data_IF_987414217362
#
_entry.id   IF_987414217362
#
_cell.length_a   1.000
_cell.length_b   1.000
_cell.length_c   1.000
_cell.angle_alpha   90.00
_cell.angle_beta   90.00
_cell.angle_gamma   90.00
#
_symmetry.space_group_name_H-M   'P 1'
#
loop_
_entity.id
_entity.type
_entity.pdbx_description
1 polymer ?
#
# COMPACT_ATOMS: atom_id res chain seq x y z
N UNK A 1 -76.11 19.16 -2.75
CA UNK A 1 -74.67 20.14 -2.36
C UNK A 1 -73.45 19.08 -3.46
N UNK A 2 -73.08 19.36 -3.84
CA UNK A 2 -71.96 19.34 -5.01
C UNK A 2 -70.11 20.03 -4.66
N UNK A 3 -69.60 19.10 -4.18
CA UNK A 3 -68.46 19.98 -4.07
C UNK A 3 -67.44 18.87 -4.56
N UNK A 4 -66.97 19.92 -6.29
CA UNK A 4 -65.74 19.38 -6.53
C UNK A 4 -64.24 19.58 -6.63
N UNK A 5 -63.20 19.17 -5.94
CA UNK A 5 -61.93 19.87 -6.30
C UNK A 5 -61.34 18.72 -6.62
N UNK A 6 -60.48 18.81 -7.60
CA UNK A 6 -59.17 18.59 -8.45
C UNK A 6 -58.22 17.85 -7.30
N UNK A 7 -57.41 17.29 -8.53
CA UNK A 7 -56.22 16.29 -7.80
C UNK A 7 -54.98 16.55 -7.52
N UNK A 8 -54.46 16.34 -6.14
CA UNK A 8 -52.85 17.27 -6.08
C UNK A 8 -52.43 16.03 -6.86
N UNK A 9 -51.79 15.98 -7.55
CA UNK A 9 -50.23 15.42 -7.79
C UNK A 9 -49.32 15.35 -6.90
N UNK A 10 -48.82 14.40 -5.84
CA UNK A 10 -48.19 14.50 -5.07
C UNK A 10 -46.80 14.15 -5.67
N UNK A 11 -45.75 15.57 -6.37
CA UNK A 11 -44.79 15.22 -7.05
C UNK A 11 -43.68 14.52 -6.24
N UNK A 12 -43.44 13.20 -6.82
CA UNK A 12 -42.08 12.25 -6.43
C UNK A 12 -41.25 12.66 -7.36
N UNK A 13 -40.86 13.64 -6.21
CA UNK A 13 -39.19 14.62 -6.89
C UNK A 13 -38.64 14.55 -6.11
N UNK A 14 -38.03 13.88 -4.64
CA UNK A 14 -36.92 14.37 -3.62
C UNK A 14 -36.21 12.96 -3.48
N UNK A 15 -34.81 12.67 -3.75
CA UNK A 15 -33.95 11.69 -3.19
C UNK A 15 -33.45 10.53 -4.44
N UNK A 16 -33.07 10.84 -5.76
CA UNK A 16 -32.34 10.27 -6.14
C UNK A 16 -30.62 10.51 -5.91
N UNK A 17 -30.86 10.77 -4.18
CA UNK A 17 -29.11 10.60 -3.68
C UNK A 17 -28.66 9.96 -4.20
N UNK A 18 -27.32 10.69 -4.93
CA UNK A 18 -26.62 10.57 -5.42
C UNK A 18 -25.47 9.80 -4.57
N UNK A 19 -25.63 8.40 -4.52
CA UNK A 19 -24.67 7.60 -4.02
C UNK A 19 -23.23 7.98 -4.57
N UNK A 20 -22.84 8.87 -4.55
CA UNK A 20 -21.46 9.09 -4.41
C UNK A 20 -21.13 8.25 -4.28
N UNK A 21 -20.82 7.37 -4.36
CA UNK A 21 -19.41 5.95 -4.39
C UNK A 21 -18.21 7.03 -3.68
N UNK A 22 -17.99 7.25 -2.24
CA UNK A 22 -17.14 8.00 -2.08
C UNK A 22 -16.22 6.78 -2.15
N UNK A 23 -14.94 6.77 -2.78
CA UNK A 23 -13.87 5.88 -2.68
C UNK A 23 -13.09 6.57 -1.65
N UNK A 24 -13.57 5.98 -0.63
CA UNK A 24 -12.61 5.78 0.19
C UNK A 24 -11.02 5.51 0.10
N UNK A 25 -10.47 6.92 -0.79
CA UNK A 25 -8.84 7.10 -0.38
C UNK A 25 -8.16 6.33 0.46
N UNK A 26 -7.93 5.29 0.84
CA UNK A 26 -6.97 4.68 1.87
C UNK A 26 -5.75 5.56 1.72
N UNK A 27 -5.17 5.83 2.85
CA UNK A 27 -4.32 6.67 3.13
C UNK A 27 -3.19 5.23 2.48
N UNK A 28 -2.24 5.12 1.52
CA UNK A 28 -1.43 4.35 1.35
C UNK A 28 -0.27 4.81 2.64
N UNK A 29 0.53 4.05 3.08
CA UNK A 29 1.22 4.18 4.18
C UNK A 29 2.16 3.44 3.57
N UNK A 30 3.73 3.92 3.28
CA UNK A 30 5.25 2.89 2.89
C UNK A 30 5.97 3.23 3.73
N UNK A 31 6.92 1.74 3.96
CA UNK A 31 8.65 2.08 4.42
C UNK A 31 9.60 1.74 3.18
N UNK A 32 10.62 2.71 2.92
CA UNK A 32 11.16 2.74 1.82
C UNK A 32 12.88 1.77 2.76
N UNK A 33 13.15 0.18 2.44
CA UNK A 33 14.48 -0.07 3.28
C UNK A 33 15.57 -0.19 2.38
N UNK A 34 16.28 0.85 2.54
CA UNK A 34 17.79 0.79 1.83
C UNK A 34 18.63 0.06 1.96
N UNK A 35 19.14 -0.43 0.82
CA UNK A 35 20.09 -1.68 1.20
C UNK A 35 21.49 -1.23 0.33
N UNK A 36 22.53 -1.37 1.00
CA UNK A 36 24.07 -1.28 0.69
C UNK A 36 23.97 -2.16 -0.84
N UNK A 37 25.08 -1.13 -1.83
CA UNK A 37 25.24 -1.46 -3.35
C UNK A 37 25.65 -3.24 -3.67
N UNK A 38 25.00 -3.81 -4.79
CA UNK A 38 25.21 -5.15 -4.78
C UNK A 38 24.66 -6.02 -3.15
N UNK A 39 23.92 -5.70 -2.11
CA UNK A 39 23.56 -6.04 -1.13
C UNK A 39 21.99 -6.58 -0.83
N UNK A 40 21.63 -7.88 -0.27
CA UNK A 40 20.14 -7.72 0.00
C UNK A 40 20.10 -7.77 1.59
N UNK A 41 21.20 -7.88 2.53
CA UNK A 41 20.96 -7.41 3.80
C UNK A 41 20.92 -6.75 4.61
N UNK A 42 19.79 -6.59 5.14
CA UNK A 42 19.21 -5.71 5.88
C UNK A 42 20.38 -4.43 6.90
N UNK A 43 20.94 -3.63 7.14
CA UNK A 43 21.55 -2.95 8.33
C UNK A 43 20.99 -2.77 9.49
N UNK A 44 21.54 -2.31 10.45
CA UNK A 44 20.67 -2.69 11.82
C UNK A 44 19.58 -0.92 11.89
N UNK A 45 20.26 -0.08 11.40
CA UNK A 45 19.82 1.09 11.45
C UNK A 45 18.23 1.00 10.54
N UNK A 46 18.29 0.21 9.29
CA UNK A 46 16.91 0.02 8.51
C UNK A 46 16.24 -1.47 9.61
N UNK A 47 16.65 -2.04 10.08
CA UNK A 47 16.00 -2.60 11.17
C UNK A 47 15.40 -2.36 12.06
N UNK A 48 15.34 -1.15 13.05
CA UNK A 48 15.45 -0.54 13.63
C UNK A 48 14.05 0.38 13.09
N UNK A 49 14.22 1.25 11.98
CA UNK A 49 13.41 1.51 10.76
C UNK A 49 11.83 0.66 10.67
N UNK A 50 12.62 -0.71 10.47
CA UNK A 50 11.31 -1.19 10.04
C UNK A 50 10.54 -1.60 11.28
N UNK A 51 11.29 -1.69 12.61
CA UNK A 51 10.50 -2.07 14.28
C UNK A 51 9.67 -0.85 14.30
N UNK A 52 9.79 0.53 13.80
CA UNK A 52 9.49 1.85 14.38
C UNK A 52 8.15 1.95 13.10
N UNK A 53 8.21 1.83 12.19
CA UNK A 53 7.01 1.42 11.03
C UNK A 53 6.10 0.77 11.63
N UNK A 54 6.88 -0.34 11.49
CA UNK A 54 5.39 -1.96 12.12
C UNK A 54 5.03 -1.71 13.54
N UNK A 55 5.61 -0.57 14.57
CA UNK A 55 4.57 -0.78 15.70
C UNK A 55 3.28 0.78 15.31
N UNK A 56 3.78 1.19 14.86
CA UNK A 56 3.06 2.53 14.07
C UNK A 56 2.08 1.84 13.26
N UNK A 57 1.91 0.96 12.81
CA UNK A 57 0.99 0.65 12.00
C UNK A 57 0.09 -0.67 13.01
N UNK A 58 0.69 -0.92 13.67
CA UNK A 58 -0.12 -1.81 14.77
C UNK A 58 -0.85 -1.04 15.39
N UNK A 59 -0.79 0.11 15.46
CA UNK A 59 -1.57 1.56 16.51
C UNK A 59 -2.55 1.92 15.53
N UNK A 60 -2.48 2.47 14.47
CA UNK A 60 -3.01 3.05 13.31
C UNK A 60 -3.88 1.88 12.54
N UNK A 61 -3.61 0.65 12.50
CA UNK A 61 -4.35 -0.30 11.35
C UNK A 61 -4.84 -1.73 12.40
N UNK A 62 -5.37 -1.47 13.55
CA UNK A 62 -5.30 -2.80 13.84
C UNK A 62 -6.59 -3.98 13.39
N UNK A 63 -6.79 -3.70 11.99
CA UNK A 63 -7.52 -4.26 11.03
C UNK A 63 -6.74 -4.89 9.81
N UNK A 64 -5.33 -4.18 9.91
CA UNK A 64 -4.21 -4.87 8.69
C UNK A 64 -4.17 -6.32 8.65
N UNK A 65 -4.27 -6.46 7.32
CA UNK A 65 -4.94 -7.99 7.22
C UNK A 65 -3.49 -8.25 6.18
N UNK A 66 -3.00 -7.27 5.03
CA UNK A 66 -1.89 -7.22 4.19
C UNK A 66 -1.45 -6.58 4.27
N UNK A 67 0.28 -6.70 3.73
CA UNK A 67 1.40 -5.79 3.63
C UNK A 67 1.90 -6.20 1.88
N UNK A 68 2.06 -5.64 0.92
CA UNK A 68 2.88 -5.65 0.09
C UNK A 68 3.76 -5.65 0.06
N UNK A 69 5.14 -5.98 -0.20
CA UNK A 69 7.03 -6.08 -0.35
C UNK A 69 7.29 -6.01 -1.77
N UNK A 70 7.77 -4.92 -1.77
CA UNK A 70 8.55 -4.91 -3.67
C UNK A 70 10.21 -4.61 -3.16
N UNK A 71 10.95 -5.83 -3.35
CA UNK A 71 12.00 -6.08 -3.95
C UNK A 71 12.55 -4.92 -5.02
N UNK A 72 13.77 -4.28 -4.51
CA UNK A 72 14.11 -3.18 -5.98
C UNK A 72 15.77 -3.40 -6.61
N UNK A 73 15.91 -3.34 -7.90
CA UNK A 73 17.07 -3.31 -8.13
C UNK A 73 17.06 -2.20 -9.12
N UNK A 74 18.30 -1.39 -9.47
CA UNK A 74 18.46 -0.80 -10.61
C UNK A 74 18.72 -1.45 -11.88
N UNK A 75 18.60 -1.33 -12.71
CA UNK A 75 19.20 -2.14 -14.15
C UNK A 75 20.72 -2.59 -14.19
N UNK A 76 21.19 -1.13 -13.90
CA UNK A 76 22.67 -1.09 -13.90
C UNK A 76 23.18 -2.22 -12.92
N UNK A 77 22.61 -2.58 -12.19
CA UNK A 77 23.13 -3.75 -11.29
C UNK A 77 24.06 -4.73 -11.47
N UNK A 78 24.83 -5.74 -11.14
CA UNK A 78 25.17 -7.00 -11.90
C UNK A 78 24.07 -8.03 -11.08
N UNK A 79 23.49 -9.00 -11.95
CA UNK A 79 22.60 -10.00 -11.84
C UNK A 79 20.88 -9.04 -11.00
N UNK A 80 20.74 -7.86 -11.66
CA UNK A 80 19.66 -7.05 -10.57
C UNK A 80 17.95 -7.48 -10.48
N UNK A 81 17.69 -8.76 -11.35
CA UNK A 81 16.44 -9.45 -11.04
C UNK A 81 17.24 -10.37 -10.23
N UNK A 82 18.01 -11.55 -9.38
CA UNK A 82 18.85 -11.54 -8.96
C UNK A 82 18.21 -11.10 -6.78
N UNK A 83 18.84 -10.09 -7.36
CA UNK A 83 19.09 -9.03 -6.01
C UNK A 83 17.94 -8.22 -5.94
N UNK A 84 17.31 -7.65 -7.09
CA UNK A 84 15.88 -7.33 -6.24
C UNK A 84 14.58 -8.22 -5.94
N UNK A 85 15.20 -9.71 -6.33
CA UNK A 85 14.36 -11.07 -5.57
C UNK A 85 14.88 -11.60 -3.71
N UNK A 86 16.15 -11.18 -3.91
CA UNK A 86 16.64 -11.43 -2.85
C UNK A 86 16.57 -10.22 -1.60
N UNK A 87 16.17 -9.06 -2.04
CA UNK A 87 16.06 -8.12 -1.10
C UNK A 87 14.54 -8.23 -0.86
N UNK A 88 13.60 -8.19 -1.64
CA UNK A 88 11.76 -8.79 -1.44
C UNK A 88 12.22 -9.65 -0.35
N UNK A 89 12.80 -11.10 -0.24
CA UNK A 89 12.70 -12.54 0.14
C UNK A 89 13.55 -11.81 1.73
N UNK A 90 14.61 -10.45 1.59
CA UNK A 90 14.86 -10.75 2.95
C UNK A 90 14.21 -9.72 4.14
N UNK A 91 13.60 -8.51 2.97
CA UNK A 91 12.75 -7.35 4.03
C UNK A 91 11.21 -8.34 4.21
N UNK A 92 10.60 -9.41 3.46
CA UNK A 92 9.82 -10.20 3.80
C UNK A 92 10.02 -11.03 5.22
N UNK A 93 11.03 -11.73 5.10
CA UNK A 93 11.25 -12.48 6.69
C UNK A 93 11.57 -11.75 7.93
N UNK A 94 12.41 -10.35 7.63
CA UNK A 94 12.05 -9.40 8.71
C UNK A 94 10.54 -8.77 9.54
N UNK A 95 9.47 -8.56 8.27
CA UNK A 95 8.37 -8.50 8.62
C UNK A 95 7.90 -9.61 9.23
N UNK A 96 7.95 -10.62 8.88
CA UNK A 96 7.38 -12.31 9.32
C UNK A 96 7.74 -12.41 10.71
N UNK A 97 9.08 -11.80 10.97
CA UNK A 97 9.95 -12.41 12.43
C UNK A 97 9.01 -10.82 13.14
N UNK A 98 8.72 -9.41 12.79
CA UNK A 98 8.29 -8.69 13.82
C UNK A 98 7.07 -7.94 13.73
N UNK A 99 6.17 -8.94 12.71
CA UNK A 99 4.74 -8.51 12.26
C UNK A 99 4.20 -9.69 11.96
N UNK A 100 3.63 -10.65 12.40
CA UNK A 100 2.93 -11.86 12.48
C UNK A 100 1.25 -11.69 12.28
N UNK A 101 0.49 -12.71 11.75
CA UNK A 101 -0.68 -12.75 11.25
C UNK A 101 -1.07 -11.99 9.95
N UNK A 102 -0.03 -11.54 9.52
CA UNK A 102 -0.83 -10.88 8.36
C UNK A 102 -0.46 -11.58 6.60
N UNK A 103 -1.08 -11.58 5.52
CA UNK A 103 -0.33 -12.25 4.60
C UNK A 103 0.81 -11.18 3.90
N UNK A 104 1.27 -11.92 3.20
CA UNK A 104 2.52 -11.07 2.52
C UNK A 104 2.47 -10.69 0.72
N UNK A 105 2.11 -10.02 0.44
CA UNK A 105 1.99 -10.21 -1.15
C UNK A 105 3.56 -9.51 -1.54
N UNK A 106 4.67 -10.46 -1.89
CA UNK A 106 5.83 -10.24 -2.45
C UNK A 106 5.81 -10.08 -3.96
N UNK A 107 6.56 -8.91 -4.46
CA UNK A 107 7.30 -8.65 -5.26
C UNK A 107 8.67 -8.47 -5.77
N UNK A 108 9.20 -8.73 -7.25
CA UNK A 108 10.27 -8.21 -7.12
C UNK A 108 10.30 -7.01 -8.69
N UNK A 109 11.40 -6.21 -8.26
CA UNK A 109 11.09 -5.70 -9.80
C UNK A 109 12.60 -4.69 -10.16
N UNK A 110 12.61 -4.48 -11.21
CA UNK A 110 14.08 -4.00 -12.04
C UNK A 110 13.84 -2.76 -12.42
N UNK A 111 14.34 -1.81 -12.03
CA UNK A 111 14.16 -0.24 -12.80
C UNK A 111 15.37 0.74 -13.38
N UNK A 112 14.79 1.47 -14.84
CA UNK A 112 16.03 1.55 -15.12
C UNK A 112 16.58 2.69 -14.52
N UNK A 113 17.70 3.83 -15.15
CA UNK A 113 18.05 4.49 -14.14
C UNK A 113 17.50 5.81 -14.26
N UNK A 114 17.39 6.94 -13.53
CA UNK A 114 17.01 8.30 -13.64
C UNK A 114 16.98 8.62 -14.78
N UNK A 115 15.76 8.81 -15.54
CA UNK A 115 16.50 9.93 -17.04
C UNK A 115 16.37 11.33 -16.21
N UNK A 116 18.09 11.20 -16.57
CA UNK A 116 18.25 12.94 -16.09
C UNK A 116 17.81 13.98 -17.68
N UNK A 117 17.18 14.78 -17.20
CA UNK A 117 16.46 15.62 -18.44
C UNK A 117 17.69 16.87 -18.61
N UNK A 118 18.71 16.71 -18.48
CA UNK A 118 19.92 17.97 -18.80
C UNK A 118 18.95 19.28 -19.73
#
# INVERSE_FOLDING_TARGET
>A
MATMRIPLALAFLIGLGSCTVAQACKPVSTVVLVFEEGSATLGRDQVVLLVNRLDHFRRLYPNLNAFAIEGVARQTAPDAKRLAQRRAIEAARAVRTLFDGVELHISSNVYPPPVVIA
#
